data_IF_174495009852
#
_entry.id   IF_174495009852
#
_cell.length_a   1.000
_cell.length_b   1.000
_cell.length_c   1.000
_cell.angle_alpha   90.00
_cell.angle_beta   90.00
_cell.angle_gamma   90.00
#
_symmetry.space_group_name_H-M   'P 1'
#
loop_
_entity.id
_entity.type
_entity.pdbx_description
1 polymer ?
#
# COMPACT_ATOMS: atom_id res chain seq x y z
N UNK A 1 -7.17 2.13 -7.06
CA UNK A 1 -5.87 1.98 -7.35
C UNK A 1 -5.19 1.92 -9.00
N UNK A 2 -4.00 2.47 -9.62
CA UNK A 2 -4.02 2.05 -10.93
C UNK A 2 -2.32 1.99 -10.89
N UNK A 3 -1.46 1.35 -11.95
CA UNK A 3 -0.16 0.79 -11.98
C UNK A 3 0.41 1.28 -13.07
N UNK A 4 1.52 2.45 -12.71
CA UNK A 4 2.37 3.28 -13.81
C UNK A 4 3.46 2.18 -14.57
N UNK A 5 4.02 2.33 -15.48
CA UNK A 5 5.23 1.28 -15.66
C UNK A 5 6.31 2.21 -15.91
N UNK A 6 7.15 2.13 -15.32
CA UNK A 6 8.40 2.82 -15.07
C UNK A 6 9.87 2.45 -15.51
N UNK A 7 10.77 3.03 -16.02
CA UNK A 7 12.17 2.38 -15.97
C UNK A 7 13.06 3.69 -15.52
N UNK A 8 14.22 3.17 -14.86
CA UNK A 8 15.62 3.75 -14.44
C UNK A 8 16.48 3.35 -13.97
N UNK A 9 17.59 3.92 -13.76
CA UNK A 9 18.91 3.32 -14.28
C UNK A 9 19.51 2.59 -13.09
N UNK A 10 20.03 1.21 -12.98
CA UNK A 10 20.82 0.48 -11.72
C UNK A 10 22.19 1.40 -11.89
N UNK A 11 22.47 0.72 -10.53
CA UNK A 11 23.60 1.64 -9.95
C UNK A 11 25.11 0.88 -11.23
N UNK A 12 24.49 -0.01 -12.14
CA UNK A 12 25.67 -0.50 -12.70
C UNK A 12 25.54 0.32 -14.20
N UNK A 13 24.66 1.08 -13.96
CA UNK A 13 23.87 1.72 -15.38
C UNK A 13 23.14 0.69 -16.59
N UNK A 14 22.39 -0.28 -16.02
CA UNK A 14 21.62 -1.02 -16.99
C UNK A 14 20.17 -0.34 -16.42
N UNK A 15 19.76 -0.20 -17.60
CA UNK A 15 17.52 0.20 -17.48
C UNK A 15 17.17 -1.05 -16.84
N UNK A 16 16.44 -0.32 -15.68
CA UNK A 16 15.46 -1.39 -14.50
C UNK A 16 14.13 -1.10 -15.11
N UNK A 17 13.36 -2.49 -15.16
CA UNK A 17 11.54 -2.19 -15.12
C UNK A 17 11.23 -1.89 -14.24
N UNK A 18 10.27 -1.04 -13.91
CA UNK A 18 9.76 -1.16 -12.20
C UNK A 18 7.62 -1.04 -12.48
N UNK A 19 7.27 -1.16 -11.78
CA UNK A 19 6.06 -0.78 -11.58
C UNK A 19 5.78 0.08 -10.35
N UNK A 20 4.96 1.21 -10.92
CA UNK A 20 4.44 2.18 -9.74
C UNK A 20 3.11 1.42 -9.25
N UNK A 21 2.47 0.84 -8.29
CA UNK A 21 1.07 1.03 -7.57
C UNK A 21 0.93 2.09 -6.60
N UNK A 22 -0.23 3.29 -8.06
CA UNK A 22 -0.29 4.47 -7.21
C UNK A 22 -1.75 4.61 -6.33
N UNK A 23 -2.04 4.77 -5.40
CA UNK A 23 -3.47 4.97 -4.97
C UNK A 23 -3.80 6.24 -5.66
N UNK A 24 -5.58 6.29 -5.89
CA UNK A 24 -6.10 7.48 -6.40
C UNK A 24 -6.36 8.81 -5.79
N UNK A 25 -6.45 8.56 -4.36
CA UNK A 25 -5.76 9.90 -3.90
C UNK A 25 -4.81 10.31 -3.73
N UNK A 26 -4.09 11.28 -2.67
CA UNK A 26 -2.85 11.77 -2.60
C UNK A 26 -2.40 10.63 -1.45
N UNK A 27 -0.65 10.25 -2.41
CA UNK A 27 -0.01 9.28 -1.44
C UNK A 27 0.11 9.22 0.36
N UNK A 28 -0.27 8.39 1.22
CA UNK A 28 0.15 8.84 2.42
C UNK A 28 1.31 8.91 2.73
N UNK A 29 1.92 7.89 1.95
CA UNK A 29 3.38 7.40 1.97
C UNK A 29 3.79 6.55 1.00
N UNK A 30 5.37 6.69 0.75
CA UNK A 30 5.76 5.99 -0.05
C UNK A 30 6.49 4.27 0.17
N UNK A 31 6.42 3.29 -0.75
CA UNK A 31 6.99 2.14 -0.45
C UNK A 31 8.11 1.54 -1.72
N UNK A 32 8.95 1.12 -1.23
CA UNK A 32 10.09 0.28 -1.96
C UNK A 32 10.17 -0.92 -1.54
N UNK A 33 9.48 -2.16 -3.27
CA UNK A 33 9.31 -3.64 -2.63
C UNK A 33 10.74 -4.19 -3.36
N UNK A 34 11.36 -5.28 -2.75
CA UNK A 34 12.47 -5.73 -3.06
C UNK A 34 11.92 -7.23 -3.03
N UNK A 35 12.17 -8.05 -4.15
CA UNK A 35 11.28 -8.97 -4.99
C UNK A 35 12.50 -10.03 -4.41
N UNK A 36 12.00 -11.72 -4.05
CA UNK A 36 12.53 -12.73 -3.83
C UNK A 36 13.72 -12.95 -4.67
N UNK A 37 14.69 -14.13 -4.55
CA UNK A 37 16.19 -14.68 -5.60
C UNK A 37 15.23 -15.51 -6.76
N UNK A 38 15.36 -14.91 -7.99
CA UNK A 38 14.71 -15.71 -9.03
C UNK A 38 13.36 -14.78 -9.65
N UNK A 39 12.82 -14.22 -8.62
CA UNK A 39 12.07 -13.44 -8.89
C UNK A 39 11.80 -12.32 -10.01
N UNK A 40 10.39 -11.72 -9.78
CA UNK A 40 10.02 -10.17 -10.13
C UNK A 40 9.48 -9.52 -9.74
N UNK A 41 9.32 -8.49 -10.18
CA UNK A 41 8.10 -7.30 -9.76
C UNK A 41 6.38 -7.81 -9.81
N UNK A 42 6.39 -9.25 -10.59
CA UNK A 42 4.90 -9.64 -10.68
C UNK A 42 5.12 -10.79 -9.98
N UNK A 43 5.44 -11.69 -9.41
CA UNK A 43 5.56 -12.76 -8.36
C UNK A 43 4.21 -11.98 -7.24
N UNK A 44 3.36 -12.84 -7.07
CA UNK A 44 2.39 -12.76 -5.95
C UNK A 44 2.86 -12.11 -5.03
N UNK A 45 3.49 -12.34 -3.76
CA UNK A 45 3.97 -11.45 -2.93
C UNK A 45 4.13 -9.53 -3.46
N UNK A 46 5.23 -9.62 -4.25
CA UNK A 46 5.90 -8.49 -4.70
C UNK A 46 3.87 -7.66 -5.44
N UNK A 47 3.09 -8.14 -6.68
CA UNK A 47 2.35 -7.38 -7.47
C UNK A 47 1.31 -7.29 -6.01
N UNK A 48 0.53 -8.32 -5.48
CA UNK A 48 -0.56 -8.05 -5.09
C UNK A 48 -0.26 -7.28 -3.47
N UNK A 49 0.86 -7.26 -2.36
CA UNK A 49 0.87 -6.53 -1.45
C UNK A 49 1.45 -5.22 -2.22
N UNK A 50 1.98 -4.85 -3.05
CA UNK A 50 2.20 -3.50 -4.02
C UNK A 50 0.48 -2.80 -3.98
N UNK A 51 -0.18 -3.75 -4.60
CA UNK A 51 -1.46 -2.73 -4.88
C UNK A 51 -2.16 -3.22 -3.66
N UNK A 52 -2.65 -3.59 -2.87
CA UNK A 52 -2.86 -3.86 -1.55
C UNK A 52 -2.63 -2.26 -1.00
N UNK A 53 -1.63 -2.38 -0.68
CA UNK A 53 -1.04 -0.59 0.06
C UNK A 53 -1.58 0.21 -0.83
N UNK A 54 -1.73 0.34 -2.19
CA UNK A 54 -2.34 1.71 -3.54
C UNK A 54 -3.27 1.85 -2.89
N UNK A 55 -4.05 0.56 -2.99
CA UNK A 55 -5.78 0.92 -1.97
C UNK A 55 -5.99 1.56 -0.83
N UNK A 56 -5.06 1.44 -0.02
CA UNK A 56 -5.04 1.84 1.19
C UNK A 56 -3.82 3.21 1.49
N UNK A 57 -3.80 3.84 0.17
CA UNK A 57 -3.42 5.09 0.43
C UNK A 57 -1.74 5.14 0.37
N UNK A 58 -0.81 3.73 0.29
CA UNK A 58 0.55 3.97 0.27
C UNK A 58 1.16 3.48 -1.17
N UNK A 59 1.48 4.57 -1.87
CA UNK A 59 2.36 4.55 -3.17
C UNK A 59 3.25 2.97 -3.01
N UNK A 60 3.92 2.99 -3.98
CA UNK A 60 4.61 1.46 -4.06
C UNK A 60 5.51 0.78 -5.16
N UNK A 61 6.66 1.09 -5.38
CA UNK A 61 7.56 0.89 -6.37
C UNK A 61 7.82 -0.73 -6.00
N UNK A 62 7.92 -1.33 -7.21
CA UNK A 62 8.01 -3.13 -7.39
C UNK A 62 9.19 -2.39 -8.80
N UNK A 63 10.13 -3.37 -8.97
CA UNK A 63 11.03 -3.29 -9.88
C UNK A 63 12.49 -4.81 -10.31
N UNK A 64 12.08 -5.46 -11.56
CA UNK A 64 13.09 -6.64 -11.79
C UNK A 64 14.49 -5.76 -10.98
N UNK A 65 15.44 -6.66 -10.97
CA UNK A 65 16.55 -6.90 -10.82
C UNK A 65 17.51 -6.88 -11.65
N UNK A 66 18.58 -6.67 -12.06
CA UNK A 66 19.28 -6.84 -13.25
C UNK A 66 19.39 -8.34 -14.06
N UNK A 67 19.31 -8.72 -15.08
CA UNK A 67 19.10 -9.95 -15.69
C UNK A 67 17.92 -10.97 -15.17
N UNK A 68 16.56 -9.68 -14.39
CA UNK A 68 15.30 -10.22 -14.22
C UNK A 68 14.13 -9.84 -14.68
N UNK A 69 12.96 -10.60 -15.36
CA UNK A 69 11.65 -9.47 -15.69
C UNK A 69 11.99 -9.13 -16.78
N UNK A 70 11.77 -8.12 -16.94
CA UNK A 70 11.86 -7.05 -17.87
C UNK A 70 12.74 -6.15 -18.02
N UNK A 71 14.23 -5.96 -16.56
CA UNK A 71 15.21 -5.53 -16.67
C UNK A 71 16.39 -6.00 -17.29
N UNK A 72 17.19 -4.98 -18.01
CA UNK A 72 18.10 -5.46 -18.56
C UNK A 72 19.51 -5.93 -17.68
N UNK A 73 20.55 -6.34 -18.79
CA UNK A 73 21.66 -6.86 -17.96
C UNK A 73 21.51 -8.16 -18.18
N UNK A 74 22.66 -9.00 -17.18
CA UNK A 74 22.78 -10.49 -17.34
C UNK A 74 22.92 -10.79 -15.86
N UNK A 75 21.94 -12.13 -14.94
CA UNK A 75 22.30 -12.59 -13.98
C UNK A 75 23.28 -13.18 -13.74
N UNK A 76 24.30 -12.94 -14.48
CA UNK A 76 25.33 -13.94 -14.28
C UNK A 76 26.70 -12.68 -13.28
N UNK A 77 26.17 -11.59 -13.97
CA UNK A 77 26.45 -10.36 -13.46
C UNK A 77 26.47 -9.68 -11.79
N UNK A 78 25.19 -10.48 -11.66
CA UNK A 78 24.44 -10.01 -10.16
C UNK A 78 25.21 -10.38 -9.02
N UNK A 79 25.06 -9.72 -7.93
CA UNK A 79 25.37 -10.22 -6.41
C UNK A 79 24.76 -9.68 -5.54
N UNK A 80 24.78 -9.94 -4.28
CA UNK A 80 23.82 -9.37 -3.11
C UNK A 80 23.98 -8.55 -3.11
N UNK A 81 25.19 -7.83 -2.72
CA UNK A 81 25.98 -6.18 -2.84
C UNK A 81 25.72 -5.33 -3.91
N UNK A 82 25.25 -6.23 -5.13
CA UNK A 82 24.84 -5.02 -6.40
C UNK A 82 23.43 -4.91 -6.12
N UNK A 83 22.67 -5.70 -5.74
CA UNK A 83 21.26 -6.00 -5.56
C UNK A 83 21.22 -4.82 -4.45
N UNK A 84 21.66 -4.78 -3.73
CA UNK A 84 21.78 -3.81 -2.49
C UNK A 84 22.05 -2.08 -2.80
N UNK A 85 22.54 -2.01 -3.53
CA UNK A 85 23.20 -1.35 -4.43
C UNK A 85 21.74 -0.70 -5.37
N UNK A 86 21.68 -1.30 -5.95
CA UNK A 86 20.16 -1.25 -6.80
C UNK A 86 19.21 -0.78 -6.31
N UNK A 87 18.74 -1.06 -4.79
CA UNK A 87 17.37 -0.96 -4.05
C UNK A 87 17.97 0.85 -3.47
N UNK A 88 19.09 0.84 -3.45
CA UNK A 88 19.47 2.88 -3.24
C UNK A 88 19.27 3.68 -4.53
N UNK A 89 19.48 3.32 -6.14
CA UNK A 89 19.35 3.60 -6.92
C UNK A 89 17.66 3.54 -7.03
N UNK A 90 17.28 2.92 -6.86
CA UNK A 90 15.51 2.61 -6.91
C UNK A 90 15.18 4.03 -5.82
N UNK A 91 15.33 3.45 -4.91
CA UNK A 91 14.93 5.00 -3.78
C UNK A 91 15.38 6.46 -4.15
N UNK A 92 16.47 6.40 -4.72
CA UNK A 92 17.14 7.73 -5.19
C UNK A 92 16.35 8.31 -6.41
N UNK A 93 15.76 7.36 -7.18
CA UNK A 93 15.50 8.05 -8.48
C UNK A 93 13.76 7.41 -8.62
N UNK A 94 12.98 7.22 -6.94
CA UNK A 94 11.59 7.78 -6.20
C UNK A 94 11.98 9.04 -5.83
N UNK A 95 12.89 9.44 -4.92
CA UNK A 95 13.04 10.66 -4.80
C UNK A 95 12.54 11.77 -5.55
N UNK A 96 13.64 11.51 -6.25
CA UNK A 96 13.82 12.67 -7.65
C UNK A 96 12.59 12.86 -8.64
N UNK A 97 11.98 11.98 -8.85
CA UNK A 97 10.41 11.86 -9.63
C UNK A 97 9.34 11.91 -9.00
N UNK A 98 9.17 11.29 -7.53
CA UNK A 98 7.65 11.36 -6.74
C UNK A 98 8.43 11.77 -5.63
N UNK A 99 8.79 11.22 -4.39
CA UNK A 99 8.87 11.41 -3.64
C UNK A 99 9.51 9.90 -2.89
N UNK A 100 10.77 10.50 -2.18
CA UNK A 100 11.42 9.43 -1.18
C UNK A 100 10.54 8.18 -0.19
N UNK A 101 10.85 6.88 -0.88
CA UNK A 101 10.19 5.76 0.07
C UNK A 101 10.54 6.03 2.02
N UNK A 102 9.21 5.75 2.44
CA UNK A 102 9.58 6.00 3.84
C UNK A 102 9.27 4.14 4.46
N UNK A 103 8.81 3.15 3.50
CA UNK A 103 9.05 2.01 3.96
C UNK A 103 9.59 1.21 2.87
N UNK A 104 10.57 0.11 3.39
CA UNK A 104 11.08 -0.87 2.74
C UNK A 104 10.37 -2.18 3.21
N UNK A 105 10.11 -2.73 1.98
CA UNK A 105 9.33 -4.38 1.95
C UNK A 105 10.30 -5.14 1.44
N UNK A 106 10.33 -6.65 1.79
CA UNK A 106 11.46 -7.04 0.92
C UNK A 106 10.59 -8.54 1.71
N UNK A 107 10.78 -9.58 0.27
CA UNK A 107 10.44 -10.37 0.58
C UNK A 107 11.34 -11.95 0.16
N UNK A 108 11.75 -12.59 1.19
CA UNK A 108 12.53 -14.11 0.77
C UNK A 108 13.89 -13.58 0.71
N UNK A 109 14.91 -13.56 -0.20
CA UNK A 109 16.28 -12.98 -0.31
C UNK A 109 15.92 -11.58 -0.54
N UNK A 110 15.20 -10.89 -0.85
CA UNK A 110 14.98 -9.38 -1.16
C UNK A 110 14.79 -8.72 0.34
N UNK A 111 14.20 -9.57 1.70
CA UNK A 111 14.30 -9.63 3.11
C UNK A 111 15.72 -9.00 3.54
N UNK A 112 16.31 -9.78 2.83
CA UNK A 112 17.57 -9.99 3.60
C UNK A 112 18.41 -8.36 3.15
N UNK A 113 18.39 -8.53 1.73
CA UNK A 113 18.49 -7.00 0.89
C UNK A 113 17.97 -5.79 1.74
N UNK A 114 16.90 -5.84 1.79
CA UNK A 114 15.99 -4.57 2.60
C UNK A 114 16.51 -4.49 3.65
N UNK A 115 16.95 -5.28 4.51
CA UNK A 115 17.51 -5.30 5.96
C UNK A 115 18.55 -4.61 6.09
N UNK A 116 19.60 -5.08 5.16
CA UNK A 116 21.07 -4.83 4.12
C UNK A 116 21.30 -3.18 4.14
N UNK A 117 20.32 -2.83 3.26
CA UNK A 117 19.91 -1.58 2.45
C UNK A 117 19.55 -0.05 3.51
N UNK A 118 18.45 -0.67 4.24
CA UNK A 118 17.93 0.48 4.83
C UNK A 118 18.62 1.32 6.03
N UNK A 119 19.90 0.61 6.43
CA UNK A 119 21.06 1.03 7.25
C UNK A 119 21.34 2.82 6.65
N UNK A 120 21.31 2.41 5.64
CA UNK A 120 22.06 3.32 4.39
C UNK A 120 21.20 4.44 3.61
N UNK A 121 19.84 4.18 3.73
CA UNK A 121 18.44 5.10 3.49
C UNK A 121 18.23 5.70 4.80
N UNK A 122 18.11 7.50 4.55
CA UNK A 122 18.03 8.03 5.74
C UNK A 122 16.20 8.08 5.64
N UNK A 123 15.57 8.15 4.56
CA UNK A 123 13.99 8.55 4.38
C UNK A 123 13.64 7.14 4.90
N UNK A 124 14.07 5.78 5.10
CA UNK A 124 13.26 5.16 5.29
C UNK A 124 13.08 5.01 6.77
N UNK A 125 11.97 5.11 7.46
CA UNK A 125 11.41 5.32 8.75
C UNK A 125 10.89 3.35 9.24
N UNK A 126 10.99 3.03 8.65
CA UNK A 126 10.19 1.26 9.10
C UNK A 126 10.73 -0.06 7.61
N UNK A 127 11.04 -0.92 7.93
CA UNK A 127 11.55 -2.08 7.30
C UNK A 127 10.35 -2.84 7.97
N UNK A 128 10.08 -4.05 6.55
CA UNK A 128 8.91 -5.20 7.06
C UNK A 128 9.62 -6.49 5.73
N UNK A 129 9.76 -7.51 6.47
CA UNK A 129 10.34 -8.38 5.71
C UNK A 129 9.16 -9.89 5.47
N UNK A 130 9.13 -10.47 5.01
CA UNK A 130 8.13 -11.57 4.35
C UNK A 130 9.20 -12.99 4.31
N UNK A 131 9.17 -14.08 4.99
CA UNK A 131 9.67 -14.72 4.45
C UNK A 131 11.60 -14.95 4.55
N UNK A 132 12.01 -14.09 4.76
CA UNK A 132 13.37 -13.59 4.62
C UNK A 132 14.52 -14.60 5.26
N UNK A 133 15.52 -15.07 4.60
CA UNK A 133 16.24 -15.61 5.47
C UNK A 133 17.13 -15.10 6.63
N UNK A 134 17.50 -15.66 7.09
CA UNK A 134 18.47 -14.66 8.47
C UNK A 134 20.09 -14.15 7.72
N UNK A 135 20.42 -15.32 7.06
CA UNK A 135 21.56 -15.65 5.94
C UNK A 135 21.23 -15.57 4.86
N UNK A 136 22.28 -14.29 3.80
CA UNK A 136 21.35 -14.61 2.14
C UNK A 136 22.56 -15.85 1.75
N UNK A 137 23.05 -16.28 2.48
CA UNK A 137 24.15 -17.65 1.25
C UNK A 137 23.32 -18.64 1.48
N UNK A 138 21.95 -18.84 2.16
CA UNK A 138 20.65 -19.63 2.46
C UNK A 138 20.17 -19.61 0.82
N UNK A 139 20.62 -18.81 -0.13
CA UNK A 139 20.30 -18.95 -1.68
C UNK A 139 20.74 -20.22 -2.41
N UNK A 140 22.15 -20.73 -1.64
CA UNK A 140 23.21 -21.38 -2.17
C UNK A 140 22.14 -22.79 -2.27
N UNK A 141 21.16 -23.04 -1.18
CA UNK A 141 20.54 -23.82 -1.09
C UNK A 141 19.80 -24.57 -2.34
N UNK A 142 19.42 -23.70 -3.05
CA UNK A 142 18.57 -24.03 -4.55
C UNK A 142 19.35 -24.62 -5.59
N UNK A 143 20.87 -24.43 -5.62
CA UNK A 143 21.40 -24.74 -6.54
C UNK A 143 23.00 -25.62 -5.76
N UNK A 144 22.83 -25.99 -4.52
CA UNK A 144 23.85 -26.84 -3.29
C UNK A 144 25.40 -27.59 -4.56
N UNK A 145 23.85 -28.44 -5.45
CA UNK A 145 24.76 -29.20 -6.60
C UNK A 145 25.45 -28.90 -7.17
N UNK A 146 25.52 -27.87 -7.90
CA UNK A 146 26.45 -26.88 -8.61
C UNK A 146 27.66 -26.27 -8.31
N UNK A 147 27.51 -25.86 -6.51
CA UNK A 147 28.85 -25.07 -6.27
C UNK A 147 30.47 -25.90 -6.99
N UNK A 148 30.56 -27.21 -7.03
CA UNK A 148 31.70 -27.25 -7.30
C UNK A 148 32.02 -27.66 -8.90
N UNK A 149 31.03 -26.96 -10.02
CA UNK A 149 30.87 -27.11 -11.15
C UNK A 149 31.40 -25.06 -11.38
N UNK A 150 30.85 -24.54 -10.18
CA UNK A 150 31.09 -23.03 -10.08
C UNK A 150 32.34 -22.87 -10.10
N UNK A 151 32.83 -23.75 -9.10
CA UNK A 151 34.26 -23.53 -8.87
C UNK A 151 35.16 -23.77 -9.57
N UNK A 152 35.36 -24.89 -11.01
CA UNK A 152 35.78 -25.18 -11.69
C UNK A 152 35.60 -24.18 -13.06
N UNK A 153 34.24 -24.03 -13.44
CA UNK A 153 34.05 -22.74 -14.87
C UNK A 153 33.70 -21.87 -14.76
N UNK A 154 33.84 -21.21 -13.14
CA UNK A 154 33.48 -19.92 -12.97
C UNK A 154 32.04 -19.23 -12.80
N UNK A 155 31.14 -20.64 -14.20
CA UNK A 155 29.64 -20.08 -13.78
C UNK A 155 29.34 -21.23 -14.40
N UNK A 156 28.05 -21.25 -13.75
CA UNK A 156 27.01 -22.69 -14.50
C UNK A 156 25.56 -21.72 -14.49
N UNK A 157 24.97 -22.53 -15.18
CA UNK A 157 23.17 -22.39 -15.74
C UNK A 157 23.01 -23.29 -14.68
N UNK A 158 21.80 -22.55 -13.91
CA UNK A 158 20.85 -23.11 -13.08
C UNK A 158 19.18 -22.87 -13.21
N UNK A 159 18.35 -23.73 -13.12
CA UNK A 159 16.92 -23.95 -13.26
C UNK A 159 16.47 -23.18 -11.80
N UNK A 160 15.76 -22.08 -11.85
CA UNK A 160 15.26 -21.90 -10.81
C UNK A 160 14.10 -20.94 -10.77
N UNK A 161 12.86 -21.53 -10.09
CA UNK A 161 11.59 -20.98 -10.63
C UNK A 161 11.34 -21.00 -11.59
N UNK A 162 11.41 -22.06 -12.72
CA UNK A 162 10.86 -22.29 -14.27
C UNK A 162 12.13 -21.48 -15.02
N UNK A 163 13.21 -20.64 -14.40
CA UNK A 163 13.98 -19.54 -15.61
C UNK A 163 15.12 -20.42 -15.60
N UNK A 164 16.36 -20.35 -16.35
CA UNK A 164 17.26 -20.35 -16.46
C UNK A 164 18.51 -19.36 -16.24
N UNK A 165 19.39 -19.75 -15.32
CA UNK A 165 20.13 -18.83 -14.93
C UNK A 165 21.69 -19.18 -14.61
N UNK A 166 22.35 -17.92 -14.82
CA UNK A 166 23.38 -18.09 -14.46
C UNK A 166 24.17 -17.67 -13.43
N UNK A 167 25.15 -18.46 -12.69
CA UNK A 167 24.93 -18.90 -11.10
C UNK A 167 26.59 -18.27 -11.60
N UNK A 168 27.48 -17.43 -11.35
CA UNK A 168 28.69 -16.86 -10.89
C UNK A 168 29.90 -17.14 -9.60
N UNK A 169 31.20 -17.44 -10.15
CA UNK A 169 32.31 -17.20 -8.96
C UNK A 169 31.94 -15.84 -7.86
N UNK A 170 31.66 -15.04 -8.71
CA UNK A 170 31.56 -13.94 -7.99
C UNK A 170 30.32 -13.36 -7.12
N UNK A 171 29.19 -14.48 -7.46
CA UNK A 171 28.20 -14.20 -6.92
C UNK A 171 28.12 -14.58 -5.04
N UNK A 172 29.01 -16.31 -5.89
CA UNK A 172 29.08 -17.09 -4.31
C UNK A 172 30.12 -15.85 -3.53
N UNK A 173 31.14 -15.50 -3.83
CA UNK A 173 32.25 -15.24 -3.47
C UNK A 173 31.59 -13.80 -2.16
N UNK A 174 30.83 -12.96 -2.89
CA UNK A 174 29.95 -12.15 -2.49
C UNK A 174 29.20 -12.58 -1.21
N UNK A 175 28.47 -13.37 -1.50
CA UNK A 175 28.00 -14.01 0.05
C UNK A 175 28.73 -14.59 1.11
N UNK A 176 29.87 -15.30 0.43
CA UNK A 176 30.77 -15.14 1.33
C UNK A 176 31.53 -14.27 2.37
N UNK A 177 31.16 -12.95 1.87
CA UNK A 177 31.74 -11.72 2.54
C UNK A 177 30.88 -11.36 3.56
N UNK A 178 29.16 -11.47 3.18
CA UNK A 178 28.09 -11.02 4.12
C UNK A 178 28.28 -11.56 5.87
N UNK A 179 28.19 -10.38 6.42
CA UNK A 179 28.40 -10.71 7.79
C UNK A 179 26.71 -10.46 8.72
N UNK A 180 25.19 -11.77 8.60
CA UNK A 180 24.49 -11.08 8.56
C UNK A 180 24.27 -10.00 10.04
N UNK A 181 25.01 -10.81 11.17
CA UNK A 181 24.64 -10.46 11.97
C UNK A 181 24.91 -8.72 12.74
N UNK A 182 25.99 -8.20 11.55
CA UNK A 182 26.73 -7.25 11.76
C UNK A 182 25.66 -6.32 11.13
N UNK A 183 24.94 -6.82 9.55
CA UNK A 183 24.09 -5.40 9.21
C UNK A 183 22.64 -5.71 10.09
N UNK A 184 21.99 -6.79 10.60
CA UNK A 184 20.99 -6.52 11.15
C UNK A 184 20.94 -5.83 12.58
N UNK A 185 21.97 -6.33 13.18
CA UNK A 185 22.44 -5.09 14.23
C UNK A 185 22.91 -3.85 14.01
N UNK A 186 23.02 -3.38 12.96
CA UNK A 186 23.03 -1.92 13.11
C UNK A 186 22.55 -0.97 12.10
N UNK A 187 21.20 -1.87 11.33
CA UNK A 187 20.31 -1.32 10.57
C UNK A 187 19.20 -0.18 11.41
N UNK A 188 19.32 -0.20 13.05
CA UNK A 188 19.11 0.88 13.65
C UNK A 188 17.64 1.54 13.06
N UNK A 189 16.33 0.60 12.47
CA UNK A 189 15.24 1.04 11.94
C UNK A 189 13.84 0.11 12.47
N UNK A 190 13.08 0.53 12.56
CA UNK A 190 12.03 -0.69 12.98
C UNK A 190 12.04 -1.51 12.30
N UNK A 191 11.47 -2.72 12.89
CA UNK A 191 11.63 -4.23 12.12
C UNK A 191 10.29 -4.85 11.87
N UNK A 192 9.79 -5.16 11.17
CA UNK A 192 8.57 -6.05 11.14
C UNK A 192 8.72 -7.44 10.32
N UNK A 193 8.78 -8.43 10.54
CA UNK A 193 9.23 -9.60 10.38
C UNK A 193 8.20 -10.67 10.33
N UNK A 194 7.66 -10.72 8.88
CA UNK A 194 6.57 -11.71 8.71
C UNK A 194 6.95 -13.40 8.38
N UNK A 195 6.84 -14.11 8.90
CA UNK A 195 7.13 -15.54 8.82
C UNK A 195 5.82 -16.31 8.98
N UNK A 196 6.37 -17.09 7.64
CA UNK A 196 5.36 -18.47 7.86
C UNK A 196 5.87 -19.91 8.47
N UNK A 197 5.42 -20.30 10.13
CA UNK A 197 5.94 -21.85 10.42
C UNK A 197 6.16 -23.28 10.03
N UNK A 198 5.17 -22.63 8.72
CA UNK A 198 5.60 -24.17 7.83
C UNK A 198 6.04 -23.85 6.27
N UNK A 199 6.49 -22.58 6.15
CA UNK A 199 7.91 -22.62 4.78
C UNK A 199 8.87 -23.38 5.39
N UNK A 200 8.43 -24.15 3.95
CA UNK A 200 10.00 -25.16 3.77
C UNK A 200 10.80 -25.01 3.02
N UNK A 201 10.81 -23.22 2.04
CA UNK A 201 12.10 -22.47 1.74
C UNK A 201 13.04 -22.15 2.80
N UNK A 202 12.29 -21.15 3.04
CA UNK A 202 13.50 -20.40 4.48
C UNK A 202 12.41 -20.49 6.00
N UNK A 203 13.42 -21.69 6.86
CA UNK A 203 12.84 -21.92 7.82
C UNK A 203 12.22 -20.90 9.01
N UNK A 204 10.87 -20.97 10.01
CA UNK A 204 10.96 -20.24 11.15
C UNK A 204 11.97 -19.33 11.83
N UNK A 205 13.21 -20.62 12.06
CA UNK A 205 14.46 -20.31 12.41
C UNK A 205 14.97 -19.14 12.05
N UNK A 206 15.24 -18.48 11.15
CA UNK A 206 15.86 -17.59 10.33
C UNK A 206 15.02 -16.43 10.87
N UNK A 207 13.71 -16.35 10.72
CA UNK A 207 12.78 -15.29 11.60
C UNK A 207 13.31 -15.05 13.11
N UNK A 208 13.53 -16.06 13.57
CA UNK A 208 13.85 -16.17 15.07
C UNK A 208 15.10 -15.40 15.13
N UNK A 209 16.32 -15.52 14.41
CA UNK A 209 17.32 -15.05 14.31
C UNK A 209 17.52 -13.91 14.13
N UNK A 210 17.11 -13.31 13.08
CA UNK A 210 16.71 -12.13 12.90
C UNK A 210 16.28 -10.99 13.96
N UNK A 211 15.10 -11.65 14.54
CA UNK A 211 14.26 -10.99 15.76
C UNK A 211 15.34 -10.71 17.04
N UNK A 212 16.25 -11.86 17.23
CA UNK A 212 17.14 -12.05 18.66
C UNK A 212 18.08 -10.87 18.06
N UNK A 213 18.88 -10.51 16.40
CA UNK A 213 19.99 -10.09 16.44
C UNK A 213 19.13 -8.49 15.95
N UNK A 214 18.29 -8.43 15.71
CA UNK A 214 17.55 -7.24 15.30
C UNK A 214 17.44 -5.86 16.66
N UNK A 215 17.64 -4.74 16.87
CA UNK A 215 17.21 -3.76 17.60
C UNK A 215 16.07 -3.37 17.36
N UNK A 216 15.26 -2.82 19.17
CA UNK A 216 14.39 -2.55 19.57
C UNK A 216 14.38 -1.48 18.43
N UNK A 217 13.05 -0.65 17.61
CA UNK A 217 11.47 -1.22 17.93
C UNK A 217 11.79 -2.59 17.03
N UNK A 218 11.02 -3.71 17.18
CA UNK A 218 10.79 -4.77 16.54
C UNK A 218 9.74 -5.56 16.50
N UNK A 219 8.90 -6.51 15.85
CA UNK A 219 8.06 -7.21 15.90
C UNK A 219 7.89 -8.53 15.16
N UNK A 220 7.43 -9.41 15.87
CA UNK A 220 7.70 -10.51 14.89
C UNK A 220 6.26 -11.33 15.18
N UNK A 221 5.44 -11.27 13.55
CA UNK A 221 4.30 -11.97 13.43
C UNK A 221 4.35 -13.20 12.46
N UNK A 222 4.08 -14.21 13.04
CA UNK A 222 3.11 -15.25 12.52
C UNK A 222 2.45 -15.50 11.29
N UNK A 223 2.22 -15.56 10.37
CA UNK A 223 1.37 -15.95 8.86
C UNK A 223 0.78 -17.53 8.70
N UNK A 224 -0.02 -17.64 9.57
CA UNK A 224 -0.47 -18.87 9.36
C UNK A 224 -1.28 -19.52 7.96
N UNK A 225 -0.95 -20.72 7.80
CA UNK A 225 -0.76 -21.00 6.42
C UNK A 225 -0.41 -20.69 5.08
N UNK A 226 0.37 -19.53 4.95
CA UNK A 226 1.29 -19.15 3.94
C UNK A 226 2.21 -19.85 3.59
N UNK A 227 2.05 -19.89 2.12
CA UNK A 227 3.36 -20.57 1.37
C UNK A 227 4.40 -19.53 1.43
N UNK A 228 5.75 -19.81 0.96
CA UNK A 228 6.83 -19.27 1.15
C UNK A 228 6.90 -18.16 0.16
N UNK A 229 6.19 -18.39 -1.30
CA UNK A 229 5.96 -17.32 -2.51
C UNK A 229 4.32 -16.64 -2.49
N UNK A 230 4.13 -16.70 -1.14
CA UNK A 230 2.36 -16.12 -0.98
C UNK A 230 1.66 -16.76 -2.27
N UNK A 231 1.34 -17.56 -2.88
CA UNK A 231 0.95 -17.68 -3.94
C UNK A 231 -0.97 -18.27 -3.14
N UNK A 232 -1.01 -18.50 -2.25
CA UNK A 232 -2.62 -18.70 -1.70
C UNK A 232 -3.06 -17.70 -2.28
N UNK A 233 -4.62 -17.87 -1.94
CA UNK A 233 -5.60 -16.36 -2.19
C UNK A 233 -5.44 -15.70 -0.95
N UNK A 234 -5.47 -14.57 -0.72
CA UNK A 234 -5.32 -13.59 -0.07
C UNK A 234 -4.45 -13.48 1.10
N UNK A 235 -3.47 -14.48 0.97
CA UNK A 235 -2.45 -14.77 1.48
C UNK A 235 -1.11 -13.31 1.59
N UNK A 236 -1.03 -12.48 0.71
CA UNK A 236 -0.12 -11.46 0.10
C UNK A 236 -0.84 -9.99 0.69
N UNK A 237 -2.51 -9.74 0.63
CA UNK A 237 -3.09 -8.79 0.73
C UNK A 237 -3.35 -9.16 2.50
N UNK A 238 -3.31 -10.21 3.04
CA UNK A 238 -3.22 -10.14 4.31
C UNK A 238 -1.71 -9.94 5.58
N UNK A 239 -0.57 -10.32 4.54
CA UNK A 239 0.87 -9.67 5.01
C UNK A 239 0.85 -8.01 4.63
N UNK A 240 0.22 -7.94 3.53
CA UNK A 240 0.02 -6.22 3.71
C UNK A 240 -0.63 -5.35 4.62
N UNK A 241 -2.20 -6.12 4.75
CA UNK A 241 -2.77 -5.39 6.06
C UNK A 241 -2.01 -5.05 7.45
N UNK A 242 -1.04 -6.16 7.63
CA UNK A 242 -0.60 -6.46 8.91
C UNK A 242 0.32 -5.09 8.83
N UNK A 243 1.59 -5.14 7.90
CA UNK A 243 2.35 -4.07 7.09
C UNK A 243 2.18 -2.83 7.62
N UNK A 244 0.62 -2.60 6.77
CA UNK A 244 0.09 -1.25 6.71
C UNK A 244 -0.30 -1.32 7.83
N UNK A 245 -0.83 -1.61 8.94
CA UNK A 245 -1.19 -1.66 10.38
C UNK A 245 -0.40 -1.12 11.22
N UNK A 246 0.66 -1.76 11.18
CA UNK A 246 2.24 -1.65 11.84
C UNK A 246 2.87 -0.34 11.23
N UNK A 247 2.99 -0.51 10.33
CA UNK A 247 3.45 1.06 10.38
C UNK A 247 2.83 2.58 10.21
N UNK A 248 1.33 2.37 10.61
CA UNK A 248 0.99 3.68 10.82
C UNK A 248 1.55 4.20 11.93
N UNK A 249 2.30 3.51 12.77
CA UNK A 249 3.15 4.11 13.90
C UNK A 249 3.98 5.01 13.64
N UNK A 250 4.86 4.80 11.85
CA UNK A 250 5.81 5.60 11.75
C UNK A 250 5.58 6.06 10.72
N UNK A 251 4.38 6.49 10.00
CA UNK A 251 3.86 7.44 9.50
C UNK A 251 4.30 8.62 10.00
N UNK A 252 4.87 9.74 9.23
CA UNK A 252 4.99 11.16 9.46
C UNK A 252 3.26 11.53 9.63
N UNK A 253 2.94 12.87 10.25
CA UNK A 253 2.20 13.42 10.03
C UNK A 253 1.80 13.72 8.34
N UNK A 254 0.89 13.67 8.06
CA UNK A 254 0.12 13.62 6.82
C UNK A 254 0.59 14.97 6.31
N UNK A 255 1.47 15.20 5.46
CA UNK A 255 1.87 16.85 5.46
C UNK A 255 0.17 17.62 4.82
N UNK A 256 0.72 18.82 5.51
CA UNK A 256 -0.41 19.61 5.93
C UNK A 256 -0.86 20.04 4.60
N UNK A 257 -2.06 19.27 4.15
CA UNK A 257 -2.79 19.61 2.69
C UNK A 257 -3.47 21.19 3.28
N UNK A 258 -2.66 22.42 2.28
CA UNK A 258 -3.59 23.59 2.79
C UNK A 258 -4.73 23.65 2.71
N UNK A 259 -5.61 23.47 3.23
CA UNK A 259 -7.11 23.33 3.27
C UNK A 259 -7.69 24.64 1.99
N UNK A 260 -8.79 23.53 1.41
CA UNK A 260 -9.22 24.18 0.51
C UNK A 260 -10.63 25.35 1.15
N UNK A 261 -10.97 26.57 0.62
CA UNK A 261 -11.53 27.39 1.17
C UNK A 261 -12.91 26.96 1.70
N UNK A 262 -13.65 27.78 2.88
CA UNK A 262 -14.80 27.01 3.10
C UNK A 262 -15.83 26.74 1.82
N UNK A 263 -16.72 25.78 2.31
CA UNK A 263 -17.67 26.02 0.73
C UNK A 263 -17.26 25.32 -0.56
N UNK A 264 -15.64 25.16 -0.48
CA UNK A 264 -15.12 24.77 -1.66
C UNK A 264 -14.90 22.86 -1.94
N UNK A 265 -15.48 22.42 -3.27
CA UNK A 265 -14.66 20.71 -3.70
C UNK A 265 -13.81 21.05 -5.13
N UNK A 266 -13.40 20.56 -4.94
CA UNK A 266 -12.64 20.42 -6.11
C UNK A 266 -12.42 18.53 -6.42
N UNK A 267 -12.67 18.24 -8.14
CA UNK A 267 -12.64 17.28 -7.93
C UNK A 267 -11.63 17.14 -9.48
N UNK A 268 -11.19 15.70 -9.54
CA UNK A 268 -9.82 15.69 -10.64
C UNK A 268 -10.06 14.02 -10.84
N UNK A 269 -9.64 13.85 -11.86
CA UNK A 269 -10.06 12.22 -13.31
C UNK A 269 -8.75 11.90 -12.45
N UNK A 270 -9.10 10.66 -12.33
CA UNK A 270 -8.09 9.31 -11.95
C UNK A 270 -8.22 8.33 -13.24
N UNK A 271 -6.63 7.54 -13.10
CA UNK A 271 -6.52 6.68 -14.02
C UNK A 271 -7.16 5.19 -13.60
N UNK A 272 -7.94 5.20 -12.78
CA UNK A 272 -8.85 3.82 -12.61
C UNK A 272 -9.69 3.62 -13.48
N UNK A 273 -10.52 4.25 -13.77
CA UNK A 273 -11.72 4.23 -14.97
C UNK A 273 -11.32 5.72 -15.23
N UNK A 274 -12.50 5.60 -16.32
CA UNK A 274 -12.96 6.75 -17.86
C UNK A 274 -13.48 7.74 -16.83
N UNK A 275 -14.52 7.23 -15.87
CA UNK A 275 -15.30 7.78 -15.19
C UNK A 275 -14.99 8.32 -13.55
N UNK A 276 -13.70 7.66 -13.12
CA UNK A 276 -13.86 8.03 -11.54
C UNK A 276 -12.78 9.17 -11.73
N UNK A 277 -12.75 9.71 -10.09
CA UNK A 277 -12.25 11.00 -10.07
C UNK A 277 -11.72 11.01 -8.37
N UNK A 278 -10.74 11.74 -8.11
CA UNK A 278 -10.71 12.07 -6.78
C UNK A 278 -11.11 13.28 -6.60
N UNK A 279 -12.03 13.45 -5.15
CA UNK A 279 -12.80 14.78 -5.13
C UNK A 279 -11.77 15.26 -3.30
N UNK A 280 -11.49 16.56 -3.03
CA UNK A 280 -11.60 17.40 -2.08
C UNK A 280 -12.15 18.02 -1.84
N UNK A 281 -12.86 18.37 -0.53
CA UNK A 281 -13.25 19.10 0.23
C UNK A 281 -12.72 19.26 1.46
N UNK A 282 -12.20 20.70 1.89
CA UNK A 282 -11.51 21.08 2.60
C UNK A 282 -10.01 20.50 2.57
N UNK A 283 -9.58 19.70 3.61
CA UNK A 283 -8.22 18.76 4.02
C UNK A 283 -8.52 17.21 3.93
N UNK A 284 -10.04 16.75 3.65
CA UNK A 284 -10.08 15.23 3.27
C UNK A 284 -10.44 15.05 1.78
N UNK A 285 -10.13 13.80 1.52
CA UNK A 285 -9.85 13.48 0.06
C UNK A 285 -10.72 12.56 0.11
N UNK A 286 -11.39 11.80 -1.16
CA UNK A 286 -11.92 10.56 -1.27
C UNK A 286 -12.70 10.23 -2.59
N UNK A 287 -12.52 9.00 -2.56
CA UNK A 287 -12.59 8.66 -4.43
C UNK A 287 -13.90 8.41 -5.12
N UNK A 288 -13.99 8.98 -5.60
CA UNK A 288 -15.72 8.35 -6.82
C UNK A 288 -15.29 7.71 -8.06
N UNK A 289 -16.58 6.68 -8.02
CA UNK A 289 -16.42 5.88 -9.48
C UNK A 289 -18.22 6.04 -9.97
N UNK A 290 -18.46 5.55 -10.59
CA UNK A 290 -20.06 5.33 -11.19
C UNK A 290 -20.23 3.78 -11.46
N UNK A 291 -21.47 3.69 -11.34
CA UNK A 291 -21.72 2.19 -11.83
C UNK A 291 -21.38 1.57 -13.11
N UNK A 292 -21.58 0.51 -13.41
CA UNK A 292 -20.71 -0.61 -14.44
C UNK A 292 -21.79 -0.13 -15.55
N UNK A 293 -22.91 0.19 -15.72
CA UNK A 293 -23.69 0.39 -16.64
C UNK A 293 -23.40 1.80 -16.83
N UNK A 294 -22.85 2.78 -16.59
CA UNK A 294 -23.05 4.27 -16.32
C UNK A 294 -21.38 4.11 -16.80
N UNK A 295 -20.69 2.99 -17.16
CA UNK A 295 -19.27 2.98 -17.95
C UNK A 295 -18.06 3.24 -16.93
N UNK A 296 -18.12 2.76 -15.63
CA UNK A 296 -17.35 3.13 -14.81
C UNK A 296 -17.10 1.07 -14.26
N UNK A 297 -16.68 1.18 -13.14
CA UNK A 297 -16.02 -0.59 -12.68
C UNK A 297 -16.52 -0.44 -11.23
N UNK A 298 -17.46 0.13 -10.75
CA UNK A 298 -18.35 0.38 -9.18
C UNK A 298 -17.12 0.26 -8.08
N UNK A 299 -16.12 0.93 -8.38
CA UNK A 299 -14.77 1.00 -6.99
C UNK A 299 -15.26 1.55 -5.72
N UNK A 300 -16.14 2.70 -5.99
CA UNK A 300 -16.28 3.08 -4.83
C UNK A 300 -17.79 4.20 -5.04
N UNK A 301 -18.34 5.13 -4.07
CA UNK A 301 -19.53 5.83 -3.88
C UNK A 301 -19.45 6.52 -5.33
N UNK A 302 -20.87 6.81 -6.32
CA UNK A 302 -20.77 7.18 -6.96
C UNK A 302 -20.89 9.04 -6.74
N UNK A 303 -21.21 10.19 -7.57
CA UNK A 303 -21.20 11.05 -7.26
C UNK A 303 -22.71 11.41 -6.89
N UNK A 304 -23.43 10.49 -7.54
CA UNK A 304 -25.47 10.83 -7.10
C UNK A 304 -25.32 10.10 -5.42
N UNK A 305 -24.97 9.12 -5.42
CA UNK A 305 -24.54 8.87 -4.06
C UNK A 305 -24.19 9.76 -2.98
N UNK A 306 -23.15 10.11 -3.42
CA UNK A 306 -22.40 11.15 -2.11
C UNK A 306 -23.21 12.12 -2.19
N UNK A 307 -24.25 12.83 -3.49
CA UNK A 307 -25.45 13.81 -2.70
C UNK A 307 -26.29 13.49 -2.00
N UNK A 308 -26.99 12.20 -2.18
CA UNK A 308 -28.03 11.98 -1.30
C UNK A 308 -27.18 11.48 0.24
N UNK A 309 -26.20 11.34 0.70
CA UNK A 309 -25.33 11.11 1.59
C UNK A 309 -25.32 12.47 2.12
N UNK A 310 -25.37 13.23 1.60
CA UNK A 310 -24.53 14.33 2.25
C UNK A 310 -25.87 15.10 2.90
N UNK A 311 -27.10 14.93 1.73
CA UNK A 311 -28.95 15.00 2.55
C UNK A 311 -29.43 14.32 3.55
N UNK A 312 -29.10 13.15 3.84
CA UNK A 312 -29.42 12.09 5.06
C UNK A 312 -28.60 12.93 5.93
N UNK A 313 -27.05 12.98 5.99
CA UNK A 313 -26.37 13.34 6.83
C UNK A 313 -26.95 14.71 7.53
N UNK A 314 -26.90 15.94 6.46
CA UNK A 314 -27.45 17.22 6.95
C UNK A 314 -28.76 17.17 7.94
N UNK A 315 -29.60 16.37 6.99
CA UNK A 315 -31.48 16.40 7.67
C UNK A 315 -30.76 15.59 9.36
N UNK A 316 -30.19 14.38 9.71
CA UNK A 316 -29.64 13.76 10.82
C UNK A 316 -29.73 14.74 11.47
N UNK A 317 -28.62 15.84 11.13
CA UNK A 317 -27.71 16.94 11.76
C UNK A 317 -28.52 17.87 12.50
N UNK A 318 -29.19 18.22 11.21
CA UNK A 318 -30.39 19.22 11.66
C UNK A 318 -31.42 18.91 12.45
N UNK A 319 -31.79 17.64 13.00
CA UNK A 319 -32.65 16.94 13.77
C UNK A 319 -32.43 17.03 15.43
N UNK A 320 -30.99 17.05 15.24
CA UNK A 320 -30.29 16.38 16.55
C UNK A 320 -29.84 17.96 17.26
N UNK A 321 -29.80 18.85 16.47
CA UNK A 321 -29.61 20.18 16.62
C UNK A 321 -30.73 20.46 17.40
N UNK A 322 -31.57 20.75 16.72
CA UNK A 322 -33.00 21.24 17.44
C UNK A 322 -32.95 20.24 18.74
N UNK A 323 -32.97 18.82 18.89
CA UNK A 323 -32.88 18.59 19.89
C UNK A 323 -32.29 18.69 21.01
N UNK A 324 -30.73 19.18 20.52
CA UNK A 324 -29.83 19.69 21.58
C UNK A 324 -30.74 21.05 22.15
N UNK A 325 -30.96 21.81 20.94
CA UNK A 325 -31.57 22.81 21.54
C UNK A 325 -32.62 23.09 22.55
N UNK A 326 -33.76 22.30 22.19
CA UNK A 326 -35.30 22.12 22.72
C UNK A 326 -34.51 21.64 24.57
N UNK A 327 -33.14 20.84 24.47
CA UNK A 327 -33.32 20.00 25.16
C UNK A 327 -34.06 18.89 25.57
N UNK A 328 -34.29 18.24 24.60
CA UNK A 328 -34.75 16.93 24.41
C UNK A 328 -33.99 15.36 24.51
N UNK A 329 -34.51 15.16 25.50
CA UNK A 329 -32.45 13.93 26.17
C UNK A 329 -33.26 12.46 25.70
N UNK A 330 -34.24 12.68 25.46
CA UNK A 330 -35.05 10.95 25.23
C UNK A 330 -34.54 10.50 23.84
N UNK A 331 -34.29 11.33 23.18
CA UNK A 331 -34.11 10.96 21.61
C UNK A 331 -32.49 10.47 21.98
N UNK A 332 -32.90 8.98 21.35
CA UNK A 332 -31.60 7.85 21.24
C UNK A 332 -31.26 8.18 19.72
N UNK A 333 -31.57 8.08 18.88
CA UNK A 333 -31.34 7.64 17.10
C UNK A 333 -32.07 8.80 16.27
N UNK A 334 -31.76 9.05 15.58
CA UNK A 334 -32.68 9.54 14.15
C UNK A 334 -31.68 8.66 12.97
N UNK A 335 -32.65 8.00 12.41
CA UNK A 335 -32.24 7.33 11.33
C UNK A 335 -32.57 8.05 9.75
N UNK A 336 -32.11 8.34 8.62
CA UNK A 336 -32.33 9.08 7.47
C UNK A 336 -32.13 8.30 6.62
N UNK A 337 -33.29 8.08 5.74
CA UNK A 337 -33.39 7.57 4.12
C UNK A 337 -33.60 8.57 3.51
N UNK A 338 -32.99 8.29 2.40
CA UNK A 338 -32.86 9.26 1.33
C UNK A 338 -32.73 8.51 -0.52
N UNK A 339 -33.82 8.59 -0.62
CA UNK A 339 -33.86 8.04 -1.90
C UNK A 339 -34.38 8.78 -3.27
N UNK A 340 -33.66 8.85 -4.41
CA UNK A 340 -34.12 9.15 -5.81
C UNK A 340 -34.70 8.92 -6.83
N UNK A 341 -35.36 8.62 -7.06
CA UNK A 341 -36.76 7.83 -8.17
C UNK A 341 -37.17 8.83 -8.81
N UNK A 342 -36.70 8.20 -10.44
CA UNK A 342 -37.42 9.09 -11.74
C UNK A 342 -36.92 10.73 -11.50
N UNK A 343 -37.57 11.72 -11.25
CA UNK A 343 -37.69 13.00 -10.91
C UNK A 343 -37.49 13.54 -9.56
N UNK A 344 -37.45 12.84 -8.69
CA UNK A 344 -38.03 12.88 -7.03
C UNK A 344 -36.60 12.57 -6.18
N UNK A 345 -36.62 13.52 -5.33
CA UNK A 345 -35.86 12.79 -3.94
C UNK A 345 -36.59 12.58 -2.69
N UNK A 346 -36.92 11.46 -2.44
CA UNK A 346 -37.76 11.45 -0.81
C UNK A 346 -36.80 10.88 0.02
N UNK A 347 -37.63 11.47 1.44
CA UNK A 347 -36.95 11.26 2.53
C UNK A 347 -37.91 10.89 3.43
N UNK A 348 -37.28 9.88 4.27
CA UNK A 348 -37.96 9.58 5.33
C UNK A 348 -37.01 9.26 6.53
N UNK A 349 -37.39 9.88 7.88
CA UNK A 349 -36.78 10.34 9.42
C UNK A 349 -37.48 9.25 10.24
N UNK A 350 -36.97 8.82 10.76
CA UNK A 350 -37.27 7.43 11.80
C UNK A 350 -36.94 8.35 13.42
N UNK A 351 -37.37 8.74 14.26
CA UNK A 351 -37.16 9.03 15.69
C UNK A 351 -37.49 7.98 16.57
N UNK A 352 -35.93 7.70 17.09
CA UNK A 352 -36.30 6.16 18.25
C UNK A 352 -35.60 7.37 19.43
N UNK A 353 -36.41 6.55 20.61
CA UNK A 353 -36.45 7.21 21.77
C UNK A 353 -37.51 7.41 22.02
N UNK A 354 -37.95 7.70 23.71
CA UNK A 354 -39.25 7.50 24.28
C UNK A 354 -39.83 9.42 24.05
N UNK A 355 -40.23 9.71 23.29
CA UNK A 355 -40.71 10.98 22.57
C UNK A 355 -42.02 11.23 22.77
N UNK A 356 -42.63 12.53 23.57
CA UNK A 356 -43.57 12.92 23.44
C UNK A 356 -44.07 13.63 22.36
N UNK A 357 -45.59 13.51 21.69
CA UNK A 357 -46.22 13.65 20.48
C UNK A 357 -45.64 15.11 20.21
N UNK A 358 -44.93 15.99 21.49
CA UNK A 358 -44.33 17.77 21.06
C UNK A 358 -43.57 17.63 20.67
N UNK A 359 -42.70 16.70 21.09
CA UNK A 359 -41.37 16.62 20.87
C UNK A 359 -40.88 15.94 19.82
N UNK A 360 -41.56 15.14 18.92
CA UNK A 360 -41.75 14.19 17.76
C UNK A 360 -42.28 15.48 16.81
N UNK A 361 -43.39 16.48 16.74
CA UNK A 361 -43.73 17.11 15.97
C UNK A 361 -42.93 18.31 15.92
N UNK A 362 -41.60 19.03 17.21
CA UNK A 362 -40.78 19.65 17.08
C UNK A 362 -39.60 19.43 16.41
N UNK A 363 -39.16 17.97 16.42
CA UNK A 363 -38.03 17.21 15.43
C UNK A 363 -38.66 17.34 13.91
N UNK A 364 -39.82 16.77 14.16
CA UNK A 364 -40.27 16.84 12.47
C UNK A 364 -39.88 18.06 11.81
N UNK A 365 -40.60 19.02 12.29
CA UNK A 365 -40.07 20.87 11.90
C UNK A 365 -38.38 21.07 11.72
N UNK A 366 -38.10 20.39 12.45
CA UNK A 366 -36.37 20.61 12.14
C UNK A 366 -35.86 19.76 10.71
N UNK A 367 -36.43 18.77 10.09
CA UNK A 367 -36.20 18.01 8.88
C UNK A 367 -35.40 18.42 7.57
N UNK A 368 -36.55 19.58 7.67
CA UNK A 368 -36.38 20.59 6.10
C UNK A 368 -35.21 21.96 6.09
N UNK A 369 -34.46 22.01 7.73
CA UNK A 369 -33.80 23.59 7.81
C UNK A 369 -32.23 22.77 7.38
N UNK A 370 -31.82 22.02 7.26
CA UNK A 370 -30.25 21.67 7.25
C UNK A 370 -30.12 22.27 5.78
N UNK A 371 -28.63 23.02 6.00
CA UNK A 371 -28.15 23.39 5.05
C UNK A 371 -27.80 22.39 3.45
N UNK A 372 -27.59 21.34 3.23
CA UNK A 372 -27.65 21.14 1.68
C UNK A 372 -28.83 20.59 1.09
N UNK A 373 -30.39 20.91 1.54
CA UNK A 373 -31.01 21.04 1.26
C UNK A 373 -31.59 22.39 0.70
N UNK A 374 -30.78 23.52 0.72
CA UNK A 374 -30.93 24.92 0.33
C UNK A 374 -29.43 25.14 -0.65
N UNK A 375 -28.71 24.36 -0.58
CA UNK A 375 -27.72 24.13 -1.73
C UNK A 375 -28.46 23.62 -3.13
N UNK A 376 -29.34 23.02 -3.19
CA UNK A 376 -30.08 21.99 -3.85
C UNK A 376 -30.92 22.92 -4.80
N UNK A 377 -31.45 23.81 -4.09
CA UNK A 377 -32.54 25.42 -4.80
C UNK A 377 -31.49 26.55 -5.65
N UNK A 378 -29.93 26.59 -5.54
CA UNK A 378 -28.95 27.21 -5.74
C UNK A 378 -28.58 26.78 -7.33
N UNK A 379 -28.29 28.32 -8.41
CA UNK A 379 -28.20 28.36 -9.33
C UNK A 379 -26.87 28.18 -9.74
N UNK A 380 -26.11 27.37 -10.47
CA UNK A 380 -24.68 26.71 -11.02
C UNK A 380 -24.63 28.08 -11.74
N UNK A 381 -23.15 28.75 -11.98
CA UNK A 381 -22.51 29.49 -12.74
C UNK A 381 -21.22 28.84 -13.17
N UNK A 382 -21.41 28.60 -14.43
CA UNK A 382 -20.30 27.96 -15.21
C UNK A 382 -19.06 29.03 -15.53
N UNK A 383 -17.67 28.24 -15.20
CA UNK A 383 -16.23 28.94 -16.10
C UNK A 383 -15.84 27.87 -16.67
N UNK A 384 -15.42 28.00 -18.26
CA UNK A 384 -15.14 27.12 -18.55
C UNK A 384 -13.58 27.58 -19.08
N UNK A 385 -12.34 27.03 -19.02
CA UNK A 385 -10.87 27.90 -19.17
C UNK A 385 -10.41 26.52 -20.08
#
# INVERSE_FOLDING_TARGET
MHSISVTFPSSAGYTLAGTIDMPETTPKAWALFSHCFAGSRFTPAAARTCKWLAEHGIACLRFDYPGLGQSEGDFADSSFSMNVADLHAAAAWLEENYEAPQLLIGHSLGGAMAIRAAKDMPSIRAVATMGAPFDPAHSVLHFADKIGEVDETGAVPVTLGGRELTISRSYLEDLAEINPEAYIGRMRKPLLILHSPIDQTVGIDSAQKIYLVARYPKSLVSLDKVDHLMTRDGAAQYAASIIYSWFQKYLSAAPEVEPLPEHTAVARSTQSTKMSAAVRAGARELFTDVPRAQGGKDLDISPQELLLSALAADTNNAVRAAATAQRIRTLDDVQVTVTYEGDAITRSVTLVGDLSDEDRATLAAAVSTGGVEKLLGATIKDTIS
#
